data_IF_176162361330
#
_entry.id   IF_176162361330
#
_cell.length_a   1.000
_cell.length_b   1.000
_cell.length_c   1.000
_cell.angle_alpha   90.00
_cell.angle_beta   90.00
_cell.angle_gamma   90.00
#
_symmetry.space_group_name_H-M   'P 1'
#
loop_
_entity.id
_entity.type
_entity.pdbx_description
1 polymer ?
#
# COMPACT_ATOMS: atom_id res chain seq x y z
N UNK A 1 25.73 79.06 -60.32
CA UNK A 1 26.64 78.96 -58.90
C UNK A 1 25.54 78.05 -58.05
N UNK A 2 26.52 77.28 -57.98
CA UNK A 2 26.74 76.75 -55.98
C UNK A 2 25.35 77.54 -55.43
N UNK A 3 24.31 76.25 -54.46
CA UNK A 3 24.80 74.82 -53.80
C UNK A 3 23.80 75.17 -52.84
N UNK A 4 23.37 73.81 -52.13
CA UNK A 4 23.29 72.46 -51.86
C UNK A 4 21.81 72.40 -51.28
N UNK A 5 21.29 70.95 -51.75
CA UNK A 5 21.37 69.42 -51.70
C UNK A 5 22.49 68.82 -50.45
N UNK A 6 21.54 67.98 -49.54
CA UNK A 6 20.66 67.11 -49.81
C UNK A 6 19.98 66.54 -48.63
N UNK A 7 18.24 66.74 -48.57
CA UNK A 7 17.66 65.18 -48.82
C UNK A 7 17.77 64.58 -46.89
N UNK A 8 17.27 63.78 -46.64
CA UNK A 8 15.53 64.00 -46.99
C UNK A 8 14.57 63.37 -45.76
N UNK A 9 13.30 63.69 -45.92
CA UNK A 9 12.18 63.31 -45.10
C UNK A 9 11.75 61.81 -45.23
N UNK A 10 11.13 61.10 -45.24
CA UNK A 10 9.52 61.39 -45.33
C UNK A 10 8.74 61.24 -44.31
N UNK A 11 7.81 62.40 -44.38
CA UNK A 11 6.56 62.83 -43.66
C UNK A 11 5.83 61.71 -44.23
N UNK A 12 4.79 61.29 -42.87
CA UNK A 12 3.06 60.85 -43.20
C UNK A 12 3.22 60.02 -42.19
N UNK A 13 1.97 59.84 -41.36
CA UNK A 13 0.90 60.35 -41.04
C UNK A 13 0.06 60.32 -39.50
N UNK A 14 0.15 61.08 -38.71
CA UNK A 14 -1.13 61.54 -37.47
C UNK A 14 -1.35 60.31 -36.65
N UNK A 15 -1.96 60.60 -35.36
CA UNK A 15 -2.24 61.65 -34.48
C UNK A 15 -2.07 61.04 -33.05
N UNK A 16 -2.22 62.66 -32.43
CA UNK A 16 -2.19 62.55 -30.53
C UNK A 16 -2.85 61.69 -29.99
N UNK A 17 -2.59 61.70 -28.78
CA UNK A 17 -2.48 62.65 -27.50
C UNK A 17 -1.76 61.96 -26.28
N UNK A 18 -1.33 62.63 -25.34
CA UNK A 18 -1.88 62.22 -23.85
C UNK A 18 -1.20 60.87 -23.37
N UNK A 19 -0.39 61.20 -22.12
CA UNK A 19 -0.78 60.83 -20.37
C UNK A 19 0.36 61.96 -19.51
N UNK A 20 -0.73 61.82 -18.29
CA UNK A 20 0.22 62.59 -17.26
C UNK A 20 -0.79 61.73 -16.04
N UNK A 21 -0.18 61.29 -15.63
CA UNK A 21 -0.96 59.86 -14.68
C UNK A 21 -0.02 59.25 -13.25
N UNK A 22 0.42 59.58 -12.61
CA UNK A 22 0.92 58.93 -11.41
C UNK A 22 -0.11 57.72 -11.00
N UNK A 23 0.63 56.29 -11.27
CA UNK A 23 -0.11 55.12 -10.44
C UNK A 23 0.61 54.26 -9.75
N UNK A 24 0.68 54.04 -8.21
CA UNK A 24 0.81 53.49 -7.65
C UNK A 24 0.90 51.80 -8.07
N UNK A 25 1.82 51.26 -8.28
CA UNK A 25 1.86 49.56 -8.98
C UNK A 25 1.62 48.60 -7.53
N UNK A 26 0.22 48.56 -7.23
CA UNK A 26 -0.11 47.29 -6.60
C UNK A 26 -1.21 46.89 -7.02
N UNK A 27 -0.94 45.52 -7.50
CA UNK A 27 -2.41 44.24 -8.07
C UNK A 27 -3.64 44.02 -7.30
N UNK A 28 -4.85 44.03 -7.31
CA UNK A 28 -6.18 43.78 -6.96
C UNK A 28 -6.17 42.53 -6.03
N UNK A 29 -5.95 42.59 -4.83
CA UNK A 29 -6.78 41.78 -4.21
C UNK A 29 -7.65 40.55 -4.49
N UNK A 30 -7.17 39.80 -4.93
CA UNK A 30 -8.93 38.52 -4.79
C UNK A 30 -9.46 38.11 -3.82
N UNK A 31 -11.16 38.36 -4.28
CA UNK A 31 -11.71 37.74 -3.19
C UNK A 31 -11.28 36.60 -2.23
N UNK A 32 -10.95 36.16 -1.25
CA UNK A 32 -10.68 35.05 -0.24
C UNK A 32 -11.52 33.90 -0.50
N UNK A 33 -11.17 33.00 -1.33
CA UNK A 33 -12.20 31.58 -0.93
C UNK A 33 -12.16 31.56 0.22
N UNK A 34 -13.48 30.69 0.84
CA UNK A 34 -13.80 30.85 2.14
C UNK A 34 -13.42 29.38 2.01
N UNK A 35 -12.74 28.66 2.92
CA UNK A 35 -12.28 27.36 3.51
C UNK A 35 -12.91 27.03 3.66
N UNK A 36 -13.51 26.50 2.78
CA UNK A 36 -14.59 24.91 2.90
C UNK A 36 -14.20 23.54 3.37
N UNK A 37 -13.72 23.55 4.29
CA UNK A 37 -13.01 22.47 5.47
C UNK A 37 -14.17 21.08 4.47
N UNK A 38 -13.25 20.88 3.34
CA UNK A 38 -13.22 19.51 2.33
C UNK A 38 -12.84 18.54 3.22
N UNK A 39 -12.96 17.76 3.91
CA UNK A 39 -11.98 17.17 3.99
C UNK A 39 -11.26 16.07 2.72
N UNK A 40 -10.35 16.79 2.35
CA UNK A 40 -9.35 16.04 1.37
C UNK A 40 -9.05 15.00 1.93
N UNK A 41 -9.94 14.35 0.58
CA UNK A 41 -9.86 12.42 1.30
C UNK A 41 -7.74 12.41 0.29
N UNK A 42 -7.48 11.81 1.41
CA UNK A 42 -6.00 11.50 0.84
C UNK A 42 -5.51 11.31 -0.62
N UNK A 43 -5.21 12.29 -1.29
CA UNK A 43 -4.48 11.54 -2.59
C UNK A 43 -3.99 9.91 -2.61
N UNK A 44 -2.96 9.80 -1.64
CA UNK A 44 -2.39 8.43 -1.48
C UNK A 44 -3.27 7.24 -0.72
N UNK A 45 -2.57 5.88 -1.30
CA UNK A 45 -3.10 5.01 -1.20
C UNK A 45 -3.12 4.36 0.69
N UNK A 46 -4.42 3.57 1.02
CA UNK A 46 -3.95 3.08 2.45
C UNK A 46 -2.62 2.58 2.57
N UNK A 47 -2.32 2.90 4.09
CA UNK A 47 -0.80 2.26 4.06
C UNK A 47 -0.89 2.14 6.00
N UNK A 48 -0.13 1.17 6.39
CA UNK A 48 -0.17 0.71 7.99
C UNK A 48 0.57 1.75 8.45
N UNK A 49 0.41 2.45 9.25
CA UNK A 49 0.55 3.14 10.22
C UNK A 49 0.81 2.45 11.99
N UNK A 50 1.94 2.78 12.36
CA UNK A 50 1.80 2.42 14.15
C UNK A 50 1.80 3.98 14.69
N UNK A 51 1.81 4.83 13.96
CA UNK A 51 2.09 6.55 14.60
C UNK A 51 0.66 6.26 15.16
N UNK A 52 0.30 7.05 16.78
CA UNK A 52 -0.35 7.51 17.62
C UNK A 52 -0.89 8.92 16.77
N UNK A 53 -2.32 8.54 15.91
CA UNK A 53 -3.33 9.60 16.09
C UNK A 53 -3.91 10.46 17.73
N UNK A 54 -3.16 10.83 18.25
CA UNK A 54 -3.83 11.88 19.24
C UNK A 54 -4.53 12.97 18.75
N UNK A 55 -5.80 12.87 18.78
CA UNK A 55 -6.89 14.00 17.90
C UNK A 55 -7.11 14.91 19.44
N UNK A 56 -6.48 15.91 19.34
CA UNK A 56 -6.58 17.16 20.36
C UNK A 56 -8.17 17.23 20.86
N UNK A 57 -8.18 16.84 21.47
CA UNK A 57 -9.74 16.95 21.80
C UNK A 57 -10.73 15.66 22.25
N UNK A 58 -10.46 14.51 21.98
CA UNK A 58 -11.40 13.58 22.21
C UNK A 58 -10.62 12.90 23.92
N UNK A 59 -10.98 12.05 24.84
CA UNK A 59 -10.58 11.33 25.54
C UNK A 59 -9.55 9.94 24.73
N UNK A 60 -8.68 9.94 25.46
CA UNK A 60 -7.49 8.91 25.34
C UNK A 60 -7.50 7.52 24.30
N UNK A 61 -8.56 7.67 24.16
CA UNK A 61 -8.71 6.52 22.96
C UNK A 61 -8.07 6.43 21.53
N UNK A 62 -7.46 5.52 21.76
CA UNK A 62 -5.85 5.07 20.80
C UNK A 62 -7.03 4.70 19.31
N UNK A 63 -7.30 5.29 18.56
CA UNK A 63 -8.40 5.11 17.13
C UNK A 63 -7.13 4.70 16.08
N UNK A 64 -7.83 3.77 15.54
CA UNK A 64 -6.91 3.17 14.42
C UNK A 64 -6.70 4.87 13.07
N UNK A 65 -5.32 4.97 12.81
CA UNK A 65 -5.11 5.52 11.34
C UNK A 65 -6.14 5.80 10.57
N UNK A 66 -7.02 7.11 10.68
CA UNK A 66 -7.57 7.53 9.59
C UNK A 66 -7.27 6.57 7.86
N UNK A 67 -5.85 7.21 7.79
CA UNK A 67 -5.36 6.90 6.46
C UNK A 67 -4.79 5.32 6.31
N UNK A 68 -5.71 4.43 7.74
CA UNK A 68 -5.32 2.90 7.06
C UNK A 68 -6.24 1.97 6.36
N UNK A 69 -5.92 0.77 6.26
CA UNK A 69 -6.74 0.13 5.26
C UNK A 69 -8.08 0.03 5.94
N UNK A 70 -7.84 -0.46 6.97
CA UNK A 70 -9.24 -0.67 7.93
C UNK A 70 -10.05 0.56 7.78
N UNK A 71 -9.75 1.77 8.54
CA UNK A 71 -10.70 3.50 8.37
C UNK A 71 -10.85 3.77 7.02
N UNK A 72 -10.10 3.25 5.91
CA UNK A 72 -10.51 3.80 4.65
C UNK A 72 -11.21 2.63 3.76
N UNK A 73 -11.36 1.55 4.20
CA UNK A 73 -12.63 0.79 3.97
C UNK A 73 -11.93 -0.24 2.79
N UNK A 74 -11.12 -0.64 2.84
CA UNK A 74 -9.97 -1.28 2.08
C UNK A 74 -10.61 -2.73 2.46
N UNK A 75 -10.82 -3.23 3.57
CA UNK A 75 -11.28 -5.10 3.81
C UNK A 75 -12.87 -5.26 3.45
N UNK A 76 -13.41 -4.25 3.78
CA UNK A 76 -14.81 -3.78 3.07
C UNK A 76 -15.01 -4.22 1.85
N UNK A 77 -14.14 -3.21 0.97
CA UNK A 77 -13.96 -3.63 -0.34
C UNK A 77 -14.14 -4.47 -1.05
N UNK A 78 -12.72 -4.94 -1.00
CA UNK A 78 -12.25 -6.38 -0.71
C UNK A 78 -13.16 -7.57 -0.83
N UNK A 79 -14.18 -7.70 0.59
CA UNK A 79 -15.05 -8.42 0.58
C UNK A 79 -16.19 -8.97 0.14
N UNK A 80 -16.58 -7.59 -0.22
CA UNK A 80 -18.04 -6.99 -1.19
C UNK A 80 -17.22 -7.16 -2.66
N UNK A 81 -16.74 -7.26 -2.65
CA UNK A 81 -16.03 -7.51 -4.27
C UNK A 81 -16.20 -5.78 -5.21
N UNK A 82 -15.97 -5.23 -4.77
CA UNK A 82 -15.93 -3.29 -4.93
C UNK A 82 -14.37 -3.56 -5.47
N UNK A 83 -14.63 -2.18 -6.47
CA UNK A 83 -13.58 -1.55 -7.08
C UNK A 83 -12.58 -1.08 -5.88
N UNK A 84 -11.32 -1.84 -5.67
CA UNK A 84 -10.06 -1.49 -4.17
C UNK A 84 -10.15 0.13 -4.25
N UNK A 85 -10.32 1.19 -5.16
CA UNK A 85 -9.53 2.60 -5.15
C UNK A 85 -10.80 3.47 -6.59
N UNK A 86 -11.98 3.42 -6.04
CA UNK A 86 -12.49 4.25 -7.12
C UNK A 86 -12.81 5.39 -8.37
N UNK A 87 -11.96 5.80 -7.07
CA UNK A 87 -11.17 7.50 -7.40
C UNK A 87 -10.05 7.57 -8.19
N UNK A 88 -8.89 5.97 -8.21
CA UNK A 88 -7.64 6.60 -8.29
C UNK A 88 -7.50 5.73 -9.92
N UNK A 89 -6.36 6.35 -10.40
CA UNK A 89 -6.22 5.72 -12.06
C UNK A 89 -7.79 6.46 -12.74
N UNK A 90 -8.40 7.16 -12.87
CA UNK A 90 -9.12 7.44 -14.17
C UNK A 90 -8.51 8.10 -15.34
N UNK A 91 -7.22 8.57 -15.31
CA UNK A 91 -6.73 8.78 -16.11
C UNK A 91 -5.52 8.02 -17.20
N UNK A 92 -6.31 8.51 -18.59
CA UNK A 92 -5.42 7.31 -19.19
C UNK A 92 -3.70 7.48 -19.21
N UNK A 93 -3.57 8.46 -18.45
CA UNK A 93 -1.85 8.06 -18.18
C UNK A 93 -1.60 8.33 -16.66
N UNK A 94 -1.15 7.39 -16.08
CA UNK A 94 -0.26 7.17 -14.96
C UNK A 94 0.77 7.57 -14.59
N UNK A 95 1.34 8.41 -13.40
CA UNK A 95 3.00 8.37 -13.52
C UNK A 95 3.13 7.75 -12.17
N UNK A 96 4.23 6.42 -12.68
CA UNK A 96 4.51 5.36 -11.95
C UNK A 96 6.25 5.31 -12.09
N UNK A 97 7.07 5.26 -10.89
CA UNK A 97 8.07 5.64 -10.52
C UNK A 97 9.17 6.44 -11.26
N UNK A 98 8.24 7.46 -11.46
CA UNK A 98 9.13 8.96 -12.51
C UNK A 98 8.60 8.75 -13.95
N UNK A 99 8.11 8.03 -14.20
CA UNK A 99 7.78 7.48 -15.60
C UNK A 99 6.34 7.86 -15.55
N UNK A 100 5.63 8.00 -16.84
CA UNK A 100 4.72 7.94 -17.26
C UNK A 100 4.32 7.11 -18.04
N UNK A 101 3.14 6.01 -17.88
CA UNK A 101 2.14 4.69 -18.18
C UNK A 101 1.47 5.17 -18.95
N UNK A 102 0.72 4.35 -19.59
CA UNK A 102 -0.82 4.47 -20.29
C UNK A 102 -1.02 3.74 -19.04
N UNK A 103 -2.40 3.71 -18.68
CA UNK A 103 -3.21 3.35 -17.65
C UNK A 103 -3.30 1.33 -17.51
N UNK A 104 -4.15 1.67 -18.88
CA UNK A 104 -4.45 0.15 -19.45
C UNK A 104 -3.43 -1.08 -19.69
N UNK A 105 -2.71 -0.26 -19.97
CA UNK A 105 -1.87 -1.92 -20.83
C UNK A 105 -0.23 -1.56 -19.88
N UNK A 106 0.46 -0.50 -19.46
CA UNK A 106 1.65 -0.63 -18.83
C UNK A 106 1.72 -1.98 -17.84
N UNK A 107 0.79 -2.52 -17.34
CA UNK A 107 1.02 -3.94 -16.95
C UNK A 107 1.04 -4.99 -17.75
N UNK A 108 0.58 -5.02 -18.58
CA UNK A 108 0.55 -5.95 -19.76
C UNK A 108 2.41 -5.71 -20.48
N UNK A 109 2.12 -4.45 -20.80
CA UNK A 109 3.30 -4.30 -21.94
C UNK A 109 5.04 -4.81 -21.02
N UNK A 110 4.73 -4.07 -19.68
CA UNK A 110 5.63 -3.45 -18.89
C UNK A 110 5.93 -4.08 -17.75
N UNK A 111 5.48 -5.47 -17.34
CA UNK A 111 5.43 -6.49 -15.86
C UNK A 111 6.65 -6.37 -15.43
N UNK A 112 7.64 -7.19 -16.05
CA UNK A 112 9.30 -7.23 -15.34
C UNK A 112 9.52 -5.79 -14.91
N UNK A 113 9.98 -5.11 -16.29
CA UNK A 113 10.05 -3.89 -15.81
C UNK A 113 9.42 -3.37 -14.54
N UNK A 114 8.17 -3.12 -14.52
CA UNK A 114 7.92 -2.07 -13.19
C UNK A 114 8.38 -2.77 -12.29
N UNK A 115 8.05 -3.87 -12.03
CA UNK A 115 8.51 -4.57 -10.61
C UNK A 115 9.95 -5.00 -10.83
N UNK A 116 10.82 -4.95 -11.58
CA UNK A 116 11.91 -4.30 -11.58
C UNK A 116 12.46 -2.89 -11.03
N UNK A 117 11.99 -1.93 -10.96
CA UNK A 117 11.69 -0.71 -10.62
C UNK A 117 11.29 -0.33 -9.23
N UNK A 118 10.02 -1.56 -8.68
CA UNK A 118 9.77 -1.43 -7.45
C UNK A 118 10.76 -2.31 -6.60
N UNK A 119 11.51 -3.44 -7.05
CA UNK A 119 12.48 -3.98 -5.80
C UNK A 119 13.66 -2.92 -6.10
N UNK A 120 13.62 -2.20 -6.92
CA UNK A 120 14.86 -1.48 -6.82
C UNK A 120 14.49 -0.04 -5.95
N UNK A 121 13.38 0.16 -5.89
CA UNK A 121 13.10 1.38 -4.96
C UNK A 121 12.92 0.59 -3.52
N UNK A 122 12.37 -0.40 -3.26
CA UNK A 122 12.87 -1.34 -1.73
C UNK A 122 14.22 -1.85 -1.61
N UNK A 123 14.97 -1.98 -2.50
CA UNK A 123 16.53 -2.42 -2.00
C UNK A 123 16.81 -0.91 -1.72
N UNK A 124 16.91 0.24 -2.52
CA UNK A 124 17.11 1.74 -1.82
C UNK A 124 16.62 2.08 -0.64
N UNK A 125 15.60 1.42 -0.04
CA UNK A 125 15.11 2.41 1.13
C UNK A 125 15.92 1.14 1.97
N UNK A 126 16.11 0.08 2.04
CA UNK A 126 17.00 -1.07 2.83
C UNK A 126 18.79 -0.13 2.79
N UNK A 127 18.96 0.43 1.78
CA UNK A 127 20.66 0.74 1.57
C UNK A 127 20.17 1.75 2.38
N UNK A 128 19.18 2.92 2.53
CA UNK A 128 19.11 4.02 3.40
C UNK A 128 18.94 3.63 5.05
N UNK A 129 18.21 2.66 5.23
CA UNK A 129 18.16 2.15 6.59
C UNK A 129 20.06 1.72 7.27
N UNK A 130 20.48 1.24 6.61
CA UNK A 130 21.87 0.72 6.50
C UNK A 130 22.87 1.64 6.64
N UNK A 131 22.68 2.44 5.96
CA UNK A 131 23.58 3.60 5.78
C UNK A 131 23.58 5.03 7.06
N UNK A 132 21.88 4.75 7.32
CA UNK A 132 21.54 5.75 8.65
C UNK A 132 22.40 5.87 9.96
N UNK A 133 23.78 5.79 9.94
CA UNK A 133 24.59 5.52 10.91
C UNK A 133 24.86 6.93 11.60
N UNK A 134 24.33 7.40 12.60
CA UNK A 134 24.86 8.65 13.70
C UNK A 134 24.76 10.19 12.89
N UNK A 135 24.27 10.53 12.33
CA UNK A 135 24.22 11.65 11.33
C UNK A 135 22.58 12.58 11.60
N UNK A 136 22.40 12.71 13.17
CA UNK A 136 21.57 13.76 13.25
C UNK A 136 20.54 14.81 12.52
N UNK A 137 22.16 15.34 11.96
CA UNK A 137 21.99 16.58 10.85
C UNK A 137 20.85 15.95 9.89
N UNK A 138 20.93 15.05 9.61
CA UNK A 138 20.31 14.76 7.96
C UNK A 138 18.70 13.82 8.09
N UNK A 139 18.30 14.29 9.44
CA UNK A 139 16.90 13.18 9.85
C UNK A 139 15.83 13.79 8.97
N UNK A 140 15.80 14.75 8.70
CA UNK A 140 14.70 15.40 8.34
C UNK A 140 14.54 14.96 6.68
N UNK A 141 16.12 14.84 6.22
CA UNK A 141 16.24 14.51 4.56
C UNK A 141 16.04 13.32 4.87
N UNK A 142 16.38 12.19 5.11
CA UNK A 142 16.69 10.53 5.37
C UNK A 142 14.86 10.10 5.64
N UNK A 143 14.11 10.89 6.36
CA UNK A 143 12.93 10.82 6.48
C UNK A 143 12.07 11.28 5.13
N UNK A 144 12.12 12.05 4.65
CA UNK A 144 11.41 12.00 3.34
C UNK A 144 11.77 11.66 2.29
N UNK A 145 13.05 11.00 1.90
CA UNK A 145 13.47 10.76 0.98
C UNK A 145 12.96 9.11 1.52
N UNK A 146 12.72 8.28 2.54
CA UNK A 146 12.40 7.17 2.86
C UNK A 146 10.84 7.04 2.74
N UNK A 147 10.23 8.07 3.34
CA UNK A 147 8.81 8.05 2.88
C UNK A 147 7.86 8.36 1.40
N UNK A 148 9.17 8.96 0.52
CA UNK A 148 8.76 8.94 -0.91
C UNK A 148 9.11 7.56 -1.13
N UNK A 149 9.81 7.09 -1.30
CA UNK A 149 10.32 5.63 -1.64
C UNK A 149 9.33 4.68 -1.22
N UNK A 150 8.90 4.89 0.16
CA UNK A 150 7.36 4.13 0.83
C UNK A 150 6.26 4.14 -0.55
N UNK A 151 6.09 5.91 -0.48
CA UNK A 151 5.14 5.55 -1.08
C UNK A 151 4.75 5.66 -2.70
N UNK A 152 6.05 5.52 -3.21
CA UNK A 152 5.85 5.32 -4.45
C UNK A 152 5.68 3.26 -4.73
N UNK A 153 6.20 3.05 -3.70
CA UNK A 153 6.27 1.25 -3.45
C UNK A 153 4.77 1.13 -3.21
N UNK A 154 3.95 1.56 -2.24
CA UNK A 154 2.68 1.55 -2.05
C UNK A 154 1.56 1.95 -3.16
N UNK A 155 1.89 2.86 -3.92
CA UNK A 155 1.47 3.03 -4.80
C UNK A 155 1.28 2.42 -6.46
N UNK A 156 2.38 1.84 -6.50
CA UNK A 156 2.42 0.87 -7.27
C UNK A 156 1.56 -0.29 -7.24
N UNK A 157 1.92 -0.51 -5.99
CA UNK A 157 0.86 -1.99 -5.56
C UNK A 157 -0.56 -1.39 -5.61
N UNK A 158 -1.37 -0.39 -5.11
CA UNK A 158 -2.66 0.68 -5.40
C UNK A 158 -2.99 0.44 -6.54
N UNK A 159 -1.34 0.72 -7.69
CA UNK A 159 -2.18 0.69 -9.46
C UNK A 159 -2.25 -0.84 -9.91
N UNK A 160 -1.38 -2.06 -9.45
CA UNK A 160 -1.57 -3.47 -9.86
C UNK A 160 -3.04 -3.65 -9.33
N UNK A 161 -3.24 -3.76 -8.24
CA UNK A 161 -4.90 -3.90 -7.39
C UNK A 161 -6.21 -3.04 -8.20
N UNK A 162 -5.78 -2.02 -8.47
CA UNK A 162 -6.79 -1.38 -9.35
C UNK A 162 -6.74 -2.13 -10.95
N UNK A 163 -5.69 -2.02 -11.83
CA UNK A 163 -5.38 -3.00 -12.44
C UNK A 163 -5.84 -4.29 -13.00
N UNK A 164 -5.79 -5.07 -11.96
CA UNK A 164 -6.41 -6.68 -12.05
C UNK A 164 -8.00 -6.54 -11.54
N UNK A 165 -8.21 -5.12 -10.93
CA UNK A 165 -10.01 -5.14 -10.59
C UNK A 165 -10.43 -4.37 -12.15
N UNK A 166 -9.70 -3.65 -12.79
CA UNK A 166 -10.68 -2.84 -14.07
C UNK A 166 -10.47 -3.60 -15.15
N UNK A 167 -9.05 -3.90 -15.62
CA UNK A 167 -8.65 -4.00 -17.06
C UNK A 167 -8.55 -5.59 -16.80
N UNK A 168 -7.75 -6.32 -16.03
CA UNK A 168 -7.79 -7.85 -16.51
C UNK A 168 -9.29 -8.25 -16.83
N UNK A 169 -9.30 -8.96 -17.96
CA UNK A 169 -10.25 -9.55 -18.33
C UNK A 169 -10.81 -11.05 -17.93
N UNK A 170 -11.96 -11.38 -17.81
CA UNK A 170 -11.83 -12.91 -17.79
C UNK A 170 -11.53 -13.58 -19.02
N UNK A 171 -10.89 -15.08 -18.30
CA UNK A 171 -10.46 -15.62 -19.19
C UNK A 171 -11.99 -15.92 -20.25
N UNK A 172 -11.60 -16.15 -21.74
CA UNK A 172 -12.08 -16.05 -22.66
C UNK A 172 -12.49 -17.60 -22.99
N UNK A 173 -13.46 -17.79 -23.52
CA UNK A 173 -14.05 -19.59 -24.18
C UNK A 173 -14.01 -19.42 -25.53
N UNK A 174 -12.62 -19.98 -25.86
CA UNK A 174 -11.79 -20.75 -26.95
C UNK A 174 -12.47 -19.63 -28.48
N UNK A 175 -12.12 -18.36 -28.68
CA UNK A 175 -12.18 -18.10 -30.61
C UNK A 175 -11.21 -18.76 -31.24
N UNK A 176 -11.15 -19.47 -32.10
CA UNK A 176 -10.11 -20.43 -33.14
C UNK A 176 -9.32 -19.61 -33.86
N UNK A 177 -9.48 -18.65 -33.70
CA UNK A 177 -8.59 -16.95 -34.68
C UNK A 177 -7.28 -17.14 -34.31
N UNK A 178 -6.43 -16.85 -35.07
CA UNK A 178 -4.82 -16.03 -34.92
C UNK A 178 -5.33 -14.45 -33.68
N UNK A 179 -5.06 -14.83 -32.71
CA UNK A 179 -5.01 -13.96 -31.96
C UNK A 179 -4.36 -12.98 -31.88
N UNK A 180 -4.15 -11.57 -31.79
CA UNK A 180 -2.94 -10.89 -32.16
C UNK A 180 -2.06 -10.15 -30.75
N UNK A 181 -0.57 -10.36 -30.84
CA UNK A 181 -0.01 -10.63 -29.69
C UNK A 181 0.23 -10.11 -28.54
N UNK A 182 -0.90 -8.57 -28.68
CA UNK A 182 -0.98 -8.02 -27.44
C UNK A 182 -2.11 -8.86 -26.38
N UNK A 183 -3.16 -9.76 -27.08
CA UNK A 183 -4.24 -10.20 -26.49
C UNK A 183 -3.23 -11.76 -25.86
N UNK A 184 -2.49 -12.18 -26.76
CA UNK A 184 -1.52 -13.51 -25.65
C UNK A 184 -0.23 -13.05 -24.53
N UNK A 185 -0.35 -11.30 -24.95
CA UNK A 185 0.61 -10.98 -23.32
C UNK A 185 -0.59 -10.42 -22.59
N UNK A 186 -1.83 -10.15 -22.70
CA UNK A 186 -2.90 -10.07 -21.68
C UNK A 186 -3.15 -11.69 -21.08
N UNK A 187 -3.37 -12.56 -21.90
CA UNK A 187 -3.30 -14.46 -21.20
C UNK A 187 -2.34 -14.51 -20.79
N UNK A 188 -1.36 -14.22 -21.13
CA UNK A 188 0.00 -14.41 -19.90
C UNK A 188 0.31 -13.58 -18.81
N UNK A 189 -0.64 -12.58 -18.40
CA UNK A 189 -0.37 -11.94 -17.67
C UNK A 189 -0.91 -12.48 -15.98
N UNK A 190 -1.17 -13.41 -16.18
CA UNK A 190 -2.30 -13.72 -14.80
C UNK A 190 -0.57 -14.71 -14.08
N UNK A 191 -0.17 -15.16 -15.21
CA UNK A 191 0.63 -16.47 -14.68
C UNK A 191 2.01 -15.11 -14.33
N UNK A 192 2.17 -14.27 -15.22
CA UNK A 192 3.25 -13.47 -14.73
C UNK A 192 3.40 -12.84 -13.73
N UNK A 193 2.35 -12.28 -12.97
CA UNK A 193 1.53 -11.41 -11.88
C UNK A 193 1.92 -12.74 -10.97
N UNK A 194 1.83 -13.85 -10.57
CA UNK A 194 2.06 -14.78 -10.21
C UNK A 194 3.45 -14.70 -9.86
N UNK A 195 4.19 -14.74 -10.62
CA UNK A 195 5.78 -15.18 -10.37
C UNK A 195 6.36 -13.61 -9.92
N UNK A 196 6.09 -12.69 -10.29
CA UNK A 196 6.42 -11.67 -10.30
C UNK A 196 6.06 -11.17 -8.26
N UNK A 197 4.46 -11.35 -7.93
CA UNK A 197 4.43 -11.58 -6.74
C UNK A 197 5.47 -12.71 -6.11
N UNK A 198 5.79 -13.69 -6.41
CA UNK A 198 6.60 -14.59 -5.80
C UNK A 198 7.94 -14.37 -5.63
N UNK A 199 8.30 -13.44 -6.73
CA UNK A 199 10.02 -12.58 -6.43
C UNK A 199 9.64 -11.81 -5.32
N UNK A 200 8.76 -10.98 -5.09
CA UNK A 200 8.76 -9.84 -4.01
C UNK A 200 8.99 -10.66 -2.64
N UNK A 201 7.60 -11.87 -2.56
CA UNK A 201 7.83 -12.72 -1.34
C UNK A 201 9.44 -12.92 -0.94
N UNK A 202 9.94 -13.45 -1.75
CA UNK A 202 11.34 -13.78 -2.04
C UNK A 202 12.40 -12.77 -1.47
N UNK A 203 12.23 -11.70 -2.09
CA UNK A 203 12.91 -10.27 -1.98
C UNK A 203 13.01 -9.75 -0.45
N UNK A 204 11.45 -9.72 -0.08
CA UNK A 204 11.57 -9.29 1.15
C UNK A 204 11.21 -9.78 2.25
N UNK A 205 11.37 -11.49 2.06
CA UNK A 205 11.24 -12.32 3.55
C UNK A 205 10.06 -12.34 4.44
N UNK A 206 10.77 -12.83 5.78
CA UNK A 206 9.98 -13.36 6.81
C UNK A 206 9.52 -11.85 7.46
N UNK A 207 8.75 -11.60 8.07
CA UNK A 207 9.14 -10.27 9.11
C UNK A 207 9.67 -10.75 10.55
N UNK A 208 9.55 -11.92 10.30
CA UNK A 208 10.23 -11.97 11.78
C UNK A 208 11.53 -12.57 12.00
N UNK A 209 12.32 -12.19 10.42
CA UNK A 209 13.76 -12.46 10.21
C UNK A 209 14.52 -10.76 9.76
N UNK A 210 13.24 -9.66 9.99
CA UNK A 210 14.31 -8.56 9.96
C UNK A 210 14.76 -8.47 10.77
N UNK A 211 15.97 -7.68 10.21
CA UNK A 211 16.95 -7.02 10.87
C UNK A 211 16.36 -6.27 12.56
N UNK A 212 17.47 -6.67 13.55
CA UNK A 212 17.17 -6.15 14.99
C UNK A 212 16.40 -4.51 15.21
N UNK A 213 17.61 -3.73 14.28
CA UNK A 213 17.20 -2.19 14.39
C UNK A 213 15.20 -1.87 13.36
N UNK A 214 15.25 -2.85 12.61
CA UNK A 214 14.02 -2.32 11.73
C UNK A 214 12.46 -3.17 13.14
N UNK A 215 12.94 -4.26 13.24
CA UNK A 215 12.14 -5.32 14.54
C UNK A 215 11.61 -3.98 15.52
N UNK A 216 13.01 -3.04 16.18
CA UNK A 216 12.64 -2.38 17.38
C UNK A 216 11.77 -1.09 16.92
N UNK A 217 11.68 -1.02 15.96
CA UNK A 217 10.83 0.12 15.18
C UNK A 217 9.10 0.34 15.59
N UNK A 218 8.56 -1.21 15.50
CA UNK A 218 7.56 -1.68 16.50
C UNK A 218 6.92 -1.26 17.61
N UNK A 219 7.70 -0.40 18.37
CA UNK A 219 7.76 0.10 19.46
C UNK A 219 8.12 1.44 19.48
N UNK A 220 8.42 2.26 18.82
CA UNK A 220 8.22 3.79 18.18
C UNK A 220 7.45 4.15 18.64
N UNK A 221 7.12 5.13 19.94
CA UNK A 221 6.11 5.44 20.36
C UNK A 221 6.45 7.16 19.78
N UNK A 222 6.64 7.50 18.40
CA UNK A 222 6.97 8.92 18.31
C UNK A 222 5.60 9.83 17.95
N UNK A 223 5.97 10.63 18.80
CA UNK A 223 4.75 12.10 18.58
C UNK A 223 5.12 13.09 17.37
N UNK A 224 6.09 13.18 16.76
CA UNK A 224 6.19 13.83 16.27
C UNK A 224 6.45 13.24 14.59
N UNK A 225 5.95 13.83 13.33
CA UNK A 225 6.30 13.94 12.21
C UNK A 225 7.20 13.32 11.02
N UNK A 226 8.37 13.34 12.01
CA UNK A 226 9.26 12.19 11.51
C UNK A 226 9.74 11.39 11.88
N UNK A 227 9.80 9.90 11.32
CA UNK A 227 10.45 8.83 11.44
C UNK A 227 11.74 8.59 10.70
N UNK A 228 12.48 7.34 11.54
CA UNK A 228 13.61 7.13 10.74
C UNK A 228 13.57 6.08 9.36
N UNK A 229 14.53 5.69 8.60
CA UNK A 229 14.33 4.98 7.72
C UNK A 229 13.94 3.51 7.96
N UNK A 230 14.23 3.03 9.15
CA UNK A 230 13.82 1.56 9.56
C UNK A 230 12.98 1.37 10.01
N UNK A 231 11.60 3.11 10.53
CA UNK A 231 10.35 2.89 10.63
C UNK A 231 9.67 2.70 9.27
N UNK A 232 10.11 3.55 7.97
CA UNK A 232 9.33 3.11 6.82
C UNK A 232 9.92 1.85 5.90
N UNK A 233 10.78 1.31 6.35
CA UNK A 233 10.88 0.05 5.98
C UNK A 233 10.17 -0.73 6.10
N UNK A 234 10.00 -1.03 7.63
CA UNK A 234 9.21 -1.82 8.23
C UNK A 234 7.87 -1.72 7.81
N UNK A 235 7.42 -0.44 7.58
CA UNK A 235 6.17 -0.45 7.46
C UNK A 235 5.69 -1.13 5.72
N UNK A 236 6.99 -0.37 5.17
CA UNK A 236 6.58 -0.53 3.49
C UNK A 236 6.83 -2.29 3.75
N UNK A 237 7.15 -3.46 4.38
CA UNK A 237 7.40 -4.78 4.58
C UNK A 237 5.96 -5.46 4.62
N UNK A 238 4.95 -4.96 6.27
CA UNK A 238 3.44 -4.99 5.99
C UNK A 238 3.21 -4.24 4.96
N UNK A 239 3.12 -3.55 4.26
CA UNK A 239 2.12 -2.86 2.91
C UNK A 239 2.04 -4.10 1.80
N UNK A 240 3.50 -4.43 1.72
CA UNK A 240 3.56 -5.85 0.65
C UNK A 240 3.16 -7.15 0.97
N UNK A 241 3.55 -7.36 2.38
CA UNK A 241 3.21 -8.59 2.52
C UNK A 241 1.48 -8.66 2.96
N UNK A 242 0.22 -7.34 2.91
CA UNK A 242 -0.68 -7.34 2.80
C UNK A 242 -1.48 -7.35 1.69
N UNK A 243 -0.69 -6.38 0.76
CA UNK A 243 -0.67 -6.05 -1.10
C UNK A 243 -0.68 -7.39 -1.88
N UNK A 244 0.24 -8.47 -1.52
CA UNK A 244 0.55 -9.69 -2.13
C UNK A 244 -0.98 -10.59 -2.02
N UNK A 245 -1.27 -10.61 -0.53
CA UNK A 245 -2.37 -11.24 -0.09
C UNK A 245 -3.41 -10.61 -1.06
N UNK A 246 -3.89 -9.17 -1.17
CA UNK A 246 -5.02 -8.53 -1.64
C UNK A 246 -4.86 -8.67 -3.52
N UNK A 247 -4.05 -8.63 -3.86
CA UNK A 247 -3.33 -8.72 -5.64
C UNK A 247 -3.85 -10.46 -5.87
N UNK A 248 -3.29 -11.10 -5.32
CA UNK A 248 -3.49 -12.84 -5.22
C UNK A 248 -5.17 -12.87 -5.22
N UNK A 249 -6.14 -12.42 -4.26
CA UNK A 249 -7.26 -12.45 -4.10
C UNK A 249 -7.93 -12.16 -5.33
N UNK A 250 -7.77 -10.81 -5.53
CA UNK A 250 -8.25 -10.04 -6.50
C UNK A 250 -8.27 -11.06 -7.88
N UNK A 251 -6.75 -11.62 -7.92
CA UNK A 251 -6.13 -12.46 -9.07
C UNK A 251 -7.58 -13.79 -9.39
N UNK A 252 -7.57 -14.31 -8.28
CA UNK A 252 -8.68 -15.49 -7.99
C UNK A 252 -10.35 -15.01 -8.13
N UNK A 253 -10.29 -14.12 -8.26
CA UNK A 253 -12.25 -13.45 -8.37
C UNK A 253 -11.80 -13.08 -9.43
N UNK A 254 -10.77 -12.78 -10.63
CA UNK A 254 -10.26 -12.20 -11.62
C UNK A 254 -10.94 -13.46 -13.04
N UNK A 255 -10.09 -14.52 -12.43
CA UNK A 255 -10.27 -15.66 -13.34
C UNK A 255 -11.04 -16.72 -12.74
N UNK A 256 -12.39 -16.32 -12.12
CA UNK A 256 -13.28 -16.69 -11.45
C UNK A 256 -13.04 -18.03 -10.91
N UNK A 257 -12.02 -17.79 -10.10
CA UNK A 257 -11.75 -19.33 -9.31
C UNK A 257 -10.53 -20.32 -9.79
N UNK A 258 -10.14 -19.93 -11.35
CA UNK A 258 -9.16 -20.72 -11.86
C UNK A 258 -7.98 -20.64 -11.37
N UNK A 259 -6.95 -21.30 -11.32
CA UNK A 259 -5.69 -22.23 -10.84
C UNK A 259 -4.75 -21.31 -11.64
N UNK A 260 -4.13 -20.33 -11.56
CA UNK A 260 -2.83 -19.62 -12.13
C UNK A 260 -1.96 -20.36 -11.37
N UNK A 261 -0.98 -20.64 -12.87
CA UNK A 261 0.07 -21.35 -12.36
C UNK A 261 1.17 -20.49 -12.53
N UNK A 262 2.69 -20.33 -11.96
CA UNK A 262 3.50 -19.77 -12.49
C UNK A 262 4.52 -20.23 -13.30
N UNK A 263 4.57 -20.44 -14.70
CA UNK A 263 4.52 -21.28 -15.87
C UNK A 263 6.16 -21.39 -15.61
N UNK A 264 6.86 -19.91 -15.51
CA UNK A 264 8.60 -20.26 -15.39
C UNK A 264 9.19 -21.03 -14.10
N UNK A 265 8.26 -21.16 -13.22
CA UNK A 265 8.64 -21.84 -12.30
C UNK A 265 8.25 -23.01 -12.01
N UNK A 266 7.42 -23.02 -12.70
CA UNK A 266 6.79 -25.10 -12.71
C UNK A 266 8.22 -25.47 -13.51
N UNK A 267 8.58 -24.84 -14.66
CA UNK A 267 9.52 -25.47 -15.21
C UNK A 267 11.14 -25.39 -14.82
N UNK A 268 11.29 -24.75 -13.63
CA UNK A 268 12.66 -24.65 -12.76
C UNK A 268 12.29 -25.63 -11.80
N UNK A 269 11.57 -26.03 -10.78
CA UNK A 269 11.89 -26.42 -9.46
C UNK A 269 10.87 -28.05 -9.97
N UNK A 270 10.02 -28.00 -10.73
CA UNK A 270 9.29 -29.22 -10.82
C UNK A 270 8.05 -29.09 -9.81
N UNK A 271 7.62 -28.28 -9.04
CA UNK A 271 6.62 -28.15 -8.10
C UNK A 271 5.59 -26.60 -8.59
N UNK A 272 4.56 -26.97 -8.57
CA UNK A 272 3.34 -26.31 -8.73
C UNK A 272 3.62 -25.23 -8.01
N UNK A 273 3.79 -24.07 -8.67
CA UNK A 273 3.57 -22.74 -7.85
C UNK A 273 2.34 -22.40 -8.26
N UNK A 274 1.21 -21.90 -7.96
CA UNK A 274 0.02 -21.35 -8.13
C UNK A 274 -0.37 -20.34 -7.24
N UNK A 275 -1.09 -19.33 -7.41
CA UNK A 275 -1.89 -18.45 -6.56
C UNK A 275 -2.59 -18.81 -5.62
N UNK A 276 -3.00 -20.02 -5.40
CA UNK A 276 -4.01 -20.85 -4.15
C UNK A 276 -2.45 -21.13 -3.70
N UNK A 277 -1.50 -21.83 -3.73
CA UNK A 277 -0.30 -22.14 -3.10
C UNK A 277 0.31 -21.20 -2.53
N UNK A 278 0.49 -20.16 -3.41
CA UNK A 278 1.26 -18.64 -2.75
C UNK A 278 0.63 -17.94 -1.90
N UNK A 279 -0.82 -17.99 -2.14
CA UNK A 279 -1.98 -17.30 -1.12
C UNK A 279 -1.71 -17.89 0.33
N UNK A 280 -1.86 -19.29 0.53
CA UNK A 280 -2.06 -19.93 1.63
C UNK A 280 -0.80 -19.99 2.64
N UNK A 281 -0.02 -20.30 1.47
CA UNK A 281 1.58 -20.13 2.45
C UNK A 281 1.71 -18.59 2.70
N UNK A 282 1.77 -17.90 1.90
CA UNK A 282 1.95 -16.62 2.45
C UNK A 282 1.47 -15.81 3.46
N UNK A 283 0.25 -16.09 3.90
CA UNK A 283 -1.17 -16.02 4.84
C UNK A 283 -0.50 -16.67 5.85
N UNK A 284 -0.55 -18.04 6.07
CA UNK A 284 0.26 -18.93 7.38
C UNK A 284 1.44 -18.05 7.65
N UNK A 285 2.30 -18.02 6.86
CA UNK A 285 3.67 -17.51 7.46
C UNK A 285 3.53 -16.05 7.77
N UNK A 286 2.61 -14.92 7.40
CA UNK A 286 2.36 -13.42 8.34
C UNK A 286 1.73 -13.56 9.07
N UNK A 287 0.80 -14.26 9.22
CA UNK A 287 -0.04 -14.44 10.72
C UNK A 287 1.05 -15.32 11.51
N UNK A 288 1.93 -16.09 11.62
CA UNK A 288 2.87 -16.81 12.48
C UNK A 288 3.68 -15.72 12.88
N UNK A 289 4.15 -15.10 11.90
CA UNK A 289 5.17 -14.16 12.30
C UNK A 289 4.59 -13.00 13.06
N UNK A 290 3.19 -12.72 12.58
CA UNK A 290 2.75 -11.36 13.09
C UNK A 290 2.60 -11.91 14.89
N UNK A 291 1.72 -13.01 15.12
CA UNK A 291 1.85 -14.08 16.62
C UNK A 291 3.36 -13.86 17.36
N UNK A 292 4.34 -14.41 16.07
CA UNK A 292 5.81 -14.36 16.83
C UNK A 292 5.88 -12.64 17.39
N UNK A 293 6.02 -11.85 17.06
CA UNK A 293 6.26 -10.59 17.14
C UNK A 293 5.73 -10.18 18.09
N UNK A 294 4.55 -10.26 18.03
CA UNK A 294 3.10 -9.95 19.57
C UNK A 294 3.90 -10.88 20.87
N UNK A 295 3.86 -12.14 20.44
CA UNK A 295 4.25 -12.98 21.70
C UNK A 295 5.69 -12.47 22.31
N UNK A 296 6.44 -12.11 21.10
CA UNK A 296 7.88 -10.98 21.88
C UNK A 296 7.74 -9.79 22.90
N UNK A 297 6.88 -9.09 21.60
CA UNK A 297 6.73 -7.72 22.73
C UNK A 297 5.47 -8.05 23.76
N UNK A 298 4.96 -8.60 24.04
CA UNK A 298 4.26 -8.82 25.34
C UNK A 298 4.40 -9.80 26.30
N UNK A 299 5.33 -10.64 25.81
CA UNK A 299 5.85 -11.93 26.95
C UNK A 299 6.22 -11.34 28.07
N UNK A 300 6.68 -9.85 28.48
CA UNK A 300 7.08 -9.63 29.69
C UNK A 300 6.15 -8.55 30.31
N UNK A 301 4.54 -8.37 30.02
CA UNK A 301 3.66 -7.78 30.55
C UNK A 301 2.96 -8.18 31.07
N UNK A 302 2.63 -7.78 32.62
CA UNK A 302 1.74 -8.54 33.58
C UNK A 302 0.81 -8.85 33.11
N UNK A 303 -0.20 -10.25 33.47
CA UNK A 303 -1.83 -9.82 32.26
C UNK A 303 -2.39 -8.75 32.93
N UNK A 304 -2.64 -8.35 33.98
CA UNK A 304 -2.93 -7.32 34.69
C UNK A 304 -3.21 -5.98 34.37
N UNK A 305 -1.77 -5.32 33.74
CA UNK A 305 -1.33 -4.37 32.89
C UNK A 305 -1.96 -4.38 31.17
N UNK A 306 -2.09 -5.78 30.84
CA UNK A 306 -2.45 -6.15 29.76
C UNK A 306 -4.39 -5.51 29.75
N UNK A 307 -4.60 -6.07 30.48
CA UNK A 307 -6.04 -5.88 30.54
C UNK A 307 -6.61 -4.44 30.90
N UNK A 308 -5.73 -3.84 31.84
CA UNK A 308 -5.54 -2.05 31.87
C UNK A 308 -5.43 -1.12 30.95
N UNK A 309 -4.93 -1.91 29.58
CA UNK A 309 -4.80 -1.10 28.37
C UNK A 309 -5.83 -1.35 27.29
N UNK A 310 -6.34 -0.05 27.55
CA UNK A 310 -7.36 -0.74 26.07
C UNK A 310 -6.99 -0.27 25.09
N UNK A 311 -6.83 -1.84 24.46
CA UNK A 311 -5.51 -1.99 23.12
C UNK A 311 -6.65 -1.50 21.78
N UNK A 312 -8.21 -1.80 21.66
CA UNK A 312 -9.38 -1.42 21.04
C UNK A 312 -10.64 -1.25 21.49
N UNK A 313 -11.12 -0.06 21.26
CA UNK A 313 -12.92 0.72 21.52
C UNK A 313 -13.07 0.39 19.87
N UNK A 314 -14.17 -0.74 20.05
CA UNK A 314 -14.81 -1.10 18.66
C UNK A 314 -16.84 -0.40 19.56
N UNK A 315 -16.25 0.63 18.85
CA UNK A 315 -17.94 1.20 18.92
C UNK A 315 -18.83 0.37 18.14
N UNK A 316 -19.80 -0.63 18.70
CA UNK A 316 -21.06 -1.15 17.82
C UNK A 316 -21.97 0.07 17.75
N UNK A 317 -22.41 0.45 16.48
CA UNK A 317 -23.56 0.97 16.66
C UNK A 317 -24.60 1.13 17.62
N UNK A 318 -24.94 1.68 18.83
CA UNK A 318 -26.13 1.31 19.61
C UNK A 318 -27.86 1.54 18.98
N UNK A 319 -27.92 0.32 18.60
CA UNK A 319 -29.19 0.45 18.05
C UNK A 319 -30.03 0.71 19.55
N UNK A 320 -30.78 1.83 19.11
CA UNK A 320 -32.33 2.74 19.48
C UNK A 320 -32.92 1.20 20.55
N UNK A 321 -32.49 1.36 21.57
CA UNK A 321 -33.93 0.19 22.04
C UNK A 321 -33.45 -0.57 23.53
N UNK A 322 -34.08 0.18 24.89
CA UNK A 322 -34.24 -0.26 25.94
C UNK A 322 -33.08 -0.51 26.88
N UNK A 323 -32.60 0.19 27.64
CA UNK A 323 -32.18 -0.29 28.94
C UNK A 323 -32.54 -1.64 29.80
N UNK A 324 -31.58 -2.59 29.49
CA UNK A 324 -30.97 -3.08 31.26
C UNK A 324 -29.52 -4.04 31.39
N UNK A 325 -29.06 -3.04 31.92
CA UNK A 325 -27.71 -3.88 33.06
C UNK A 325 -28.00 -5.24 32.99
N UNK A 326 -26.48 -6.02 32.56
CA UNK A 326 -26.39 -7.04 32.67
C UNK A 326 -25.00 -7.43 33.25
N UNK A 327 -24.31 -7.12 34.19
CA UNK A 327 -22.92 -7.28 34.53
C UNK A 327 -22.98 -9.26 34.43
N UNK A 328 -21.78 -9.62 33.13
CA UNK A 328 -21.28 -10.58 33.29
C UNK A 328 -20.31 -10.63 34.28
N UNK A 329 -20.37 -11.72 35.39
CA UNK A 329 -19.70 -12.14 36.39
C UNK A 329 -18.92 -13.33 35.64
N UNK A 330 -17.70 -13.35 35.49
CA UNK A 330 -16.66 -13.93 35.33
C UNK A 330 -17.39 -16.19 36.20
N UNK A 331 -17.99 -16.74 35.67
CA UNK A 331 -18.40 -17.64 36.07
C UNK A 331 -17.59 -19.05 35.99
N UNK A 332 -16.82 -19.31 36.87
CA UNK A 332 -15.53 -21.06 36.66
C UNK A 332 -16.60 -22.15 36.21
N UNK A 333 -15.68 -22.54 34.89
CA UNK A 333 -15.89 -24.03 34.62
C UNK A 333 -14.51 -25.04 34.89
N UNK A 334 -14.80 -26.15 34.93
CA UNK A 334 -13.75 -26.83 35.74
C UNK A 334 -13.18 -27.75 34.47
N UNK A 335 -11.81 -27.86 34.81
CA UNK A 335 -10.55 -28.66 33.90
C UNK A 335 -11.07 -30.00 33.92
N UNK A 336 -11.08 -30.70 32.37
CA UNK A 336 -10.94 -32.31 32.69
C UNK A 336 -9.28 -32.90 32.53
N UNK A 337 -8.62 -33.32 33.37
CA UNK A 337 -7.35 -34.34 33.65
C UNK A 337 -7.77 -35.83 33.10
N UNK A 338 -7.51 -35.91 31.60
CA UNK A 338 -7.51 -37.33 30.93
C UNK A 338 -6.40 -37.46 30.75
N UNK A 339 -5.27 -38.58 31.02
CA UNK A 339 -3.91 -38.96 31.12
C UNK A 339 -4.15 -40.07 29.56
N UNK A 340 -3.44 -39.56 28.63
CA UNK A 340 -3.58 -40.87 27.40
C UNK A 340 -2.57 -42.16 27.68
N UNK A 341 -3.20 -43.35 28.00
CA UNK A 341 -2.11 -44.46 27.28
C UNK A 341 -1.91 -44.68 26.23
N UNK A 342 -0.83 -44.99 25.92
CA UNK A 342 -0.62 -45.14 24.17
C UNK A 342 -0.50 -46.88 24.16
N UNK A 343 -1.21 -46.87 23.20
CA UNK A 343 -1.89 -48.66 22.45
C UNK A 343 -0.72 -48.84 20.89
N UNK A 344 -0.28 -50.10 21.76
CA UNK A 344 0.84 -50.39 20.32
C UNK A 344 0.38 -50.74 18.90
N UNK A 345 0.94 -50.83 17.98
CA UNK A 345 0.41 -50.97 16.48
C UNK A 345 0.10 -52.32 15.95
N UNK A 346 -0.73 -52.57 15.10
CA UNK A 346 -1.07 -54.34 14.56
C UNK A 346 -0.11 -54.93 13.50
N UNK A 347 0.06 -55.64 13.94
CA UNK A 347 0.59 -57.08 12.59
C UNK A 347 0.25 -57.28 11.39
N UNK A 348 1.06 -57.53 10.69
CA UNK A 348 0.67 -57.49 9.59
C UNK A 348 -0.03 -59.22 9.29
N UNK A 349 -1.30 -59.91 8.40
CA UNK A 349 -1.54 -60.78 7.92
C UNK A 349 -0.35 -61.63 7.29
N UNK A 350 -0.53 -63.03 8.05
CA UNK A 350 0.13 -63.94 7.24
C UNK A 350 -0.46 -65.24 6.18
N UNK A 351 0.23 -65.30 4.80
CA UNK A 351 -0.80 -66.03 4.04
C UNK A 351 -1.59 -65.73 2.79
#
# INVERSE_FOLDING_TARGET
>A
MKGSINSGQPLRFVTEMEDDFSQSLTPPVSPSAEESYCASCSDQPPCFSCALTLDPGRDETKTLSSEGYVSRGALKRLLLKLDPAPGDFETDCVDIFGFSWVTETALVESTKLLFGLFRQKVLRLENLVQSSSHDFGQASSLHYEAEDLRQQCVQFLQYVKVFVSRFLEPPRLLDDGPLHPYVELEAQLPSSLVEELFGITLLIGRLKDLPANVQSALTIQHQGKLFPPSWHLLHLHLDIHWSVLEILHLLAQRTMGQVVYAHQFVNLTGENLTNVSLFEEHLGGLLCDLIGLAMNKYSKVRPTEAMSSHHYTVSAPKNSGSSSSTSWSTGMFPGPSASYQLLPPPTPPLN
#
